data_IF_236698563614
#
_entry.id   IF_236698563614
#
_cell.length_a   1.000
_cell.length_b   1.000
_cell.length_c   1.000
_cell.angle_alpha   90.00
_cell.angle_beta   90.00
_cell.angle_gamma   90.00
#
_symmetry.space_group_name_H-M   'P 1'
#
loop_
_entity.id
_entity.type
_entity.pdbx_description
1 polymer ?
#
# COMPACT_ATOMS: atom_id res chain seq x y z
N UNK A 1 -27.64 0.25 -2.22
CA UNK A 1 -27.36 1.24 -1.12
C UNK A 1 -26.10 1.75 -0.87
N UNK A 2 -25.61 0.39 -0.58
CA UNK A 2 -23.55 0.32 -0.32
C UNK A 2 -23.21 2.05 -0.89
N UNK A 3 -23.02 2.23 -2.00
CA UNK A 3 -22.63 3.21 -2.96
C UNK A 3 -22.96 4.45 -2.42
N UNK A 4 -24.43 4.69 -2.48
CA UNK A 4 -25.22 6.11 -2.10
C UNK A 4 -24.41 6.13 -0.47
N UNK A 5 -23.82 5.07 0.65
CA UNK A 5 -23.09 5.49 1.76
C UNK A 5 -21.51 6.57 1.58
N UNK A 6 -21.18 5.27 0.56
CA UNK A 6 -20.12 5.98 -0.02
C UNK A 6 -19.27 7.31 -0.59
N UNK A 7 -20.19 7.40 -1.58
CA UNK A 7 -20.41 8.39 -2.93
C UNK A 7 -20.11 9.96 -2.10
N UNK A 8 -20.62 9.54 -0.15
CA UNK A 8 -20.08 11.16 -0.04
C UNK A 8 -19.31 10.91 0.99
N UNK A 9 -17.93 11.67 1.21
CA UNK A 9 -17.01 11.51 2.27
C UNK A 9 -17.78 11.56 3.62
N UNK A 10 -18.75 11.11 3.96
CA UNK A 10 -19.08 11.79 5.49
C UNK A 10 -18.15 10.80 6.79
N UNK A 11 -17.98 11.19 7.85
CA UNK A 11 -17.48 11.16 8.91
C UNK A 11 -18.09 9.52 9.12
N UNK A 12 -19.27 9.31 9.55
CA UNK A 12 -20.03 8.10 9.61
C UNK A 12 -19.55 7.10 8.91
N UNK A 13 -18.73 7.31 7.52
CA UNK A 13 -18.41 6.54 6.77
C UNK A 13 -16.69 5.88 7.21
N UNK A 14 -16.39 6.76 7.51
CA UNK A 14 -14.48 6.29 8.19
C UNK A 14 -14.94 5.72 9.53
N UNK A 15 -15.21 6.06 10.31
CA UNK A 15 -15.98 5.28 11.72
C UNK A 15 -16.07 3.90 11.78
N UNK A 16 -17.19 3.85 10.28
CA UNK A 16 -17.48 2.34 10.04
C UNK A 16 -16.75 1.33 9.69
N UNK A 17 -16.13 1.61 8.73
CA UNK A 17 -14.53 1.15 7.88
C UNK A 17 -13.54 0.97 8.99
N UNK A 18 -13.25 1.99 10.10
CA UNK A 18 -12.00 1.32 10.73
C UNK A 18 -12.74 0.46 11.93
N UNK A 19 -13.90 0.99 12.28
CA UNK A 19 -14.68 -0.12 13.48
C UNK A 19 -14.58 -1.74 12.95
N UNK A 20 -15.00 -2.20 11.32
CA UNK A 20 -15.04 -3.22 10.50
C UNK A 20 -13.61 -3.65 10.72
N UNK A 21 -12.50 -2.47 10.51
CA UNK A 21 -11.14 -2.98 10.35
C UNK A 21 -10.96 -3.67 11.51
N UNK A 22 -10.87 -3.20 13.02
CA UNK A 22 -10.74 -3.21 14.65
C UNK A 22 -11.79 -4.84 14.71
N UNK A 23 -12.55 -4.97 14.28
CA UNK A 23 -13.58 -5.94 14.67
C UNK A 23 -12.48 -7.21 13.54
N UNK A 24 -12.63 -7.15 12.68
CA UNK A 24 -12.18 -8.74 11.72
C UNK A 24 -10.17 -8.67 12.45
N UNK A 25 -9.77 -7.47 12.38
CA UNK A 25 -8.37 -7.05 13.27
C UNK A 25 -8.46 -8.65 14.37
N UNK A 26 -9.69 -8.24 15.35
CA UNK A 26 -9.62 -8.97 16.78
C UNK A 26 -9.99 -10.71 16.20
N UNK A 27 -10.92 -10.89 15.40
CA UNK A 27 -11.51 -12.22 14.56
C UNK A 27 -10.42 -12.66 14.23
N UNK A 28 -9.42 -12.06 13.48
CA UNK A 28 -8.28 -13.06 13.06
C UNK A 28 -7.33 -13.06 14.08
N UNK A 29 -7.15 -12.33 14.75
CA UNK A 29 -6.16 -12.81 16.32
C UNK A 29 -6.39 -14.04 17.17
N UNK A 30 -8.06 -13.42 17.31
CA UNK A 30 -8.76 -14.68 18.16
C UNK A 30 -8.20 -16.28 17.66
N UNK A 31 -8.42 -16.02 16.32
CA UNK A 31 -8.14 -17.76 15.81
C UNK A 31 -6.97 -18.19 16.25
N UNK A 32 -6.01 -17.08 16.61
CA UNK A 32 -4.65 -17.76 16.69
C UNK A 32 -3.77 -17.14 18.28
N UNK A 33 -4.25 -17.67 19.56
CA UNK A 33 -4.09 -16.93 20.25
C UNK A 33 -2.63 -17.15 20.87
N UNK A 34 -1.64 -17.38 20.07
CA UNK A 34 -0.42 -17.83 20.28
C UNK A 34 0.63 -16.02 20.65
N UNK A 35 -0.61 -15.29 20.51
CA UNK A 35 0.32 -14.01 20.63
C UNK A 35 -0.23 -13.24 22.62
N UNK A 36 -0.94 -14.01 22.67
CA UNK A 36 -1.36 -13.66 23.90
C UNK A 36 -0.46 -14.30 25.60
N UNK A 37 0.40 -15.38 25.02
CA UNK A 37 1.29 -15.80 26.30
C UNK A 37 2.13 -14.60 26.49
N UNK A 38 2.57 -13.92 25.52
CA UNK A 38 3.98 -12.81 25.81
C UNK A 38 3.13 -11.41 25.87
N UNK A 39 3.84 -10.95 26.82
CA UNK A 39 3.61 -9.03 26.46
C UNK A 39 4.19 -8.27 25.67
N UNK A 40 4.85 -9.16 25.07
CA UNK A 40 5.93 -8.81 23.72
C UNK A 40 4.85 -8.99 22.25
N UNK A 41 4.59 -10.08 22.66
CA UNK A 41 3.48 -10.29 21.94
C UNK A 41 2.23 -9.28 21.78
N UNK A 42 1.79 -8.81 22.58
CA UNK A 42 0.20 -7.79 22.77
C UNK A 42 1.16 -6.67 22.65
N UNK A 43 2.15 -6.14 22.54
CA UNK A 43 2.57 -4.86 22.08
C UNK A 43 2.62 -4.67 20.59
N UNK A 44 3.53 -6.00 20.05
CA UNK A 44 3.40 -6.28 18.85
C UNK A 44 1.92 -5.86 17.76
N UNK A 45 1.32 -6.72 18.64
CA UNK A 45 -0.20 -7.08 17.84
C UNK A 45 -0.34 -5.22 17.57
N UNK A 46 -0.52 -4.16 18.89
CA UNK A 46 -1.23 -2.97 19.14
C UNK A 46 -0.36 -2.57 18.24
N UNK A 47 1.16 -2.37 17.93
CA UNK A 47 1.68 -1.39 16.70
C UNK A 47 0.99 -1.84 15.70
N UNK A 48 0.77 -2.83 15.43
CA UNK A 48 0.07 -3.49 13.82
C UNK A 48 -1.09 -3.07 13.83
N UNK A 49 -1.81 -3.01 14.62
CA UNK A 49 -3.24 -2.36 14.61
C UNK A 49 -3.01 -0.74 14.32
N UNK A 50 -2.43 -0.02 14.89
CA UNK A 50 -2.43 0.97 15.00
C UNK A 50 -1.71 1.27 13.66
N UNK A 51 -0.42 0.88 13.28
CA UNK A 51 -0.19 1.20 11.76
C UNK A 51 -1.52 0.62 10.75
N UNK A 52 -1.79 -0.13 10.83
CA UNK A 52 -2.88 -0.47 9.88
C UNK A 52 -4.14 0.75 9.90
N UNK A 53 -4.40 0.64 11.23
CA UNK A 53 -5.70 2.04 10.80
C UNK A 53 -5.16 3.06 10.45
N UNK A 54 -3.76 3.57 11.11
CA UNK A 54 -2.99 5.04 9.98
C UNK A 54 -2.52 4.78 8.63
N UNK A 55 -2.49 3.49 8.38
CA UNK A 55 -2.35 2.88 6.79
C UNK A 55 -3.59 3.43 6.01
N UNK A 56 -4.87 2.99 6.65
CA UNK A 56 -6.43 3.35 6.03
C UNK A 56 -6.30 5.39 5.80
N UNK A 57 -6.33 5.81 7.06
CA UNK A 57 -5.92 7.23 6.98
C UNK A 57 -5.06 7.84 5.79
N UNK A 58 -4.11 7.29 5.78
CA UNK A 58 -2.80 7.93 4.83
C UNK A 58 -3.30 7.45 3.64
N UNK A 59 -3.78 6.43 3.10
CA UNK A 59 -4.80 6.55 1.78
C UNK A 59 -5.84 7.18 1.67
N UNK A 60 -6.30 7.33 2.46
CA UNK A 60 -7.61 8.40 2.07
C UNK A 60 -7.20 9.76 2.49
N UNK A 61 -6.25 10.41 2.89
CA UNK A 61 -5.74 11.85 3.30
C UNK A 61 -4.45 11.72 1.57
N UNK A 62 -3.85 10.65 1.27
CA UNK A 62 -3.18 10.99 -0.29
C UNK A 62 -4.24 10.89 -1.49
N UNK A 63 -5.22 10.36 -1.53
CA UNK A 63 -6.45 10.76 -1.92
C UNK A 63 -7.49 12.37 -2.24
N UNK A 64 -7.91 12.01 -1.26
CA UNK A 64 -8.35 13.77 -1.22
C UNK A 64 -7.86 14.95 -1.23
N UNK A 65 -6.45 14.91 -0.65
CA UNK A 65 -5.72 16.36 -0.74
C UNK A 65 -4.85 16.52 -2.05
N UNK A 66 -5.21 15.77 -3.09
CA UNK A 66 -4.30 15.76 -4.63
C UNK A 66 -5.47 15.61 -5.27
N UNK A 67 -6.59 15.29 -5.19
CA UNK A 67 -8.08 15.71 -5.96
C UNK A 67 -7.55 14.06 -7.15
N UNK A 68 -7.27 13.32 -6.66
CA UNK A 68 -7.09 11.99 -7.04
C UNK A 68 -8.25 10.90 -7.49
N UNK A 69 -9.07 11.26 -6.68
CA UNK A 69 -10.45 11.04 -6.53
C UNK A 69 -11.89 12.25 -6.25
N UNK A 70 -12.87 12.10 -6.91
CA UNK A 70 -13.70 12.86 -6.18
C UNK A 70 -14.13 12.66 -4.50
N UNK A 71 -14.87 13.59 -4.31
CA UNK A 71 -15.15 13.85 -2.68
C UNK A 71 -16.20 12.41 -2.00
N UNK A 72 -15.34 10.95 -2.40
CA UNK A 72 -16.11 10.35 -1.94
C UNK A 72 -15.16 9.20 -0.92
N UNK A 73 -15.50 7.85 -0.80
CA UNK A 73 -14.82 7.23 0.43
C UNK A 73 -14.82 5.40 -0.12
N UNK A 74 -14.58 5.88 -1.60
CA UNK A 74 -14.85 4.82 -2.51
C UNK A 74 -12.90 3.82 -2.17
N UNK A 75 -11.88 4.98 -2.47
CA UNK A 75 -10.51 4.61 -2.00
C UNK A 75 -10.30 4.11 -0.92
N UNK A 76 -10.59 4.71 0.46
CA UNK A 76 -10.54 4.16 1.92
C UNK A 76 -11.34 2.93 1.82
N UNK A 77 -12.48 2.51 1.66
CA UNK A 77 -13.35 1.27 1.23
C UNK A 77 -12.50 0.12 0.97
N UNK A 78 -12.05 0.77 -0.96
CA UNK A 78 -11.40 -0.39 -1.11
C UNK A 78 -10.21 -1.02 -0.42
N UNK A 79 -9.82 0.38 -0.12
CA UNK A 79 -8.06 -0.43 0.66
C UNK A 79 -8.45 -1.53 2.25
N UNK A 80 -9.50 -0.90 2.77
CA UNK A 80 -10.26 -1.99 3.40
C UNK A 80 -10.16 -3.47 3.26
N UNK A 81 -11.35 -3.94 1.77
CA UNK A 81 -10.88 -4.24 1.55
C UNK A 81 -10.12 -5.32 1.31
N UNK A 82 -8.78 -4.71 0.43
CA UNK A 82 -7.57 -5.03 0.11
C UNK A 82 -6.62 -5.91 1.51
N UNK A 83 -6.96 -5.39 2.82
CA UNK A 83 -6.23 -5.66 3.82
C UNK A 83 -7.05 -7.13 3.90
N UNK A 84 -8.37 -7.35 4.39
CA UNK A 84 -8.89 -8.21 5.04
C UNK A 84 -9.08 -9.52 3.86
N UNK A 85 -8.84 -9.05 2.33
CA UNK A 85 -8.80 -10.17 0.93
C UNK A 85 -7.69 -11.25 1.51
N UNK A 86 -6.99 -10.44 2.15
CA UNK A 86 -5.36 -11.53 2.91
C UNK A 86 -5.22 -10.85 4.12
N UNK A 87 -5.63 -11.82 4.46
CA UNK A 87 -6.07 -11.84 6.49
C UNK A 87 -4.87 -11.90 6.89
N UNK A 88 -3.45 -12.81 6.14
CA UNK A 88 -2.03 -13.08 6.66
C UNK A 88 -1.50 -11.29 6.93
N UNK A 89 -1.62 -9.96 6.08
CA UNK A 89 -1.17 -8.82 6.44
C UNK A 89 -0.89 -8.76 8.09
N UNK A 90 -2.44 -8.99 8.21
CA UNK A 90 -2.67 -8.45 10.19
C UNK A 90 -1.72 -9.17 10.64
N UNK A 91 -0.79 -10.43 10.19
CA UNK A 91 -0.07 -11.03 11.31
C UNK A 91 1.26 -10.25 11.21
N UNK A 92 1.49 -10.12 9.88
CA UNK A 92 2.94 -9.73 9.06
C UNK A 92 3.55 -8.49 9.80
N UNK A 93 4.59 -8.05 10.82
CA UNK A 93 5.05 -6.76 11.10
C UNK A 93 5.86 -5.91 10.13
N UNK A 94 6.41 -7.11 9.69
CA UNK A 94 7.94 -6.36 8.45
C UNK A 94 6.84 -6.01 7.22
N UNK A 95 5.83 -6.77 6.95
CA UNK A 95 4.91 -5.69 5.44
C UNK A 95 4.28 -4.47 5.58
N UNK A 96 3.54 -4.91 6.72
CA UNK A 96 2.86 -3.75 7.88
C UNK A 96 3.33 -2.49 7.90
N UNK A 97 4.52 -2.62 9.05
CA UNK A 97 5.70 -1.30 8.85
C UNK A 97 5.93 -0.83 7.51
N UNK A 98 6.49 -1.73 6.50
CA UNK A 98 7.58 -1.77 5.42
C UNK A 98 6.26 -0.91 4.57
N UNK A 99 4.80 -1.53 4.31
CA UNK A 99 4.25 -0.60 3.74
C UNK A 99 3.33 0.43 4.19
N UNK A 100 3.45 0.73 4.90
CA UNK A 100 3.36 1.97 5.88
C UNK A 100 4.51 3.33 5.49
N UNK A 101 5.53 2.74 5.68
CA UNK A 101 6.83 4.20 5.14
C UNK A 101 6.72 4.08 3.38
N UNK A 102 6.07 3.64 2.51
CA UNK A 102 6.07 3.41 1.51
C UNK A 102 4.58 4.15 1.25
N UNK A 103 3.88 4.25 1.89
CA UNK A 103 2.50 5.34 1.76
C UNK A 103 3.36 6.74 2.25
N UNK A 104 3.89 6.98 3.31
CA UNK A 104 4.38 8.05 3.44
C UNK A 104 5.29 8.65 2.57
N UNK A 105 6.54 7.55 1.94
CA UNK A 105 6.70 8.54 0.98
C UNK A 105 6.05 8.87 -0.40
N UNK A 106 5.09 7.66 -0.52
CA UNK A 106 3.86 8.49 -1.64
C UNK A 106 3.43 9.53 -1.55
N UNK A 107 2.93 9.74 -0.32
CA UNK A 107 2.74 11.42 -0.04
C UNK A 107 3.37 11.95 -0.30
N UNK A 108 4.57 12.21 0.21
CA UNK A 108 5.10 12.85 -0.66
C UNK A 108 5.68 13.51 -2.16
N UNK A 109 5.46 11.74 -2.58
CA UNK A 109 5.93 11.95 -4.42
C UNK A 109 5.06 12.46 -4.76
N UNK A 110 3.49 12.39 -4.58
CA UNK A 110 2.12 13.00 -4.96
C UNK A 110 2.02 14.84 -4.59
N UNK A 111 2.67 15.10 -3.36
CA UNK A 111 2.43 16.34 -3.21
C UNK A 111 3.76 17.45 -3.91
N UNK A 112 4.29 16.42 -4.72
CA UNK A 112 5.73 17.43 -5.51
C UNK A 112 4.72 17.98 -6.90
N UNK A 113 3.50 17.41 -6.81
CA UNK A 113 2.65 18.54 -7.96
C UNK A 113 2.61 19.87 -7.77
N UNK A 114 2.57 20.28 -6.07
CA UNK A 114 2.43 22.06 -5.79
C UNK A 114 3.61 22.23 -5.39
N UNK A 115 4.96 21.79 -6.13
CA UNK A 115 6.27 22.20 -6.31
C UNK A 115 6.54 22.99 -5.09
N UNK A 116 6.17 23.41 -4.35
CA UNK A 116 6.40 23.88 -3.06
C UNK A 116 7.16 22.51 -2.01
N UNK A 117 8.44 23.37 -1.58
CA UNK A 117 9.52 22.71 -1.17
C UNK A 117 9.85 21.70 -1.82
N UNK A 118 10.21 21.20 -2.82
CA UNK A 118 10.30 20.24 -4.00
C UNK A 118 11.76 19.10 -3.27
N UNK A 119 12.93 19.68 -2.76
CA UNK A 119 14.19 19.38 -2.56
C UNK A 119 13.86 18.68 -1.03
N UNK A 120 12.89 18.97 -0.54
CA UNK A 120 12.47 18.33 1.20
C UNK A 120 11.17 17.00 1.20
N UNK A 121 10.85 17.31 -0.16
CA UNK A 121 9.86 16.25 -0.21
C UNK A 121 10.52 14.81 -1.06
N UNK A 122 11.55 15.19 -2.09
CA UNK A 122 12.18 14.20 -2.53
C UNK A 122 13.23 13.65 -1.38
N UNK A 123 13.96 14.21 -0.24
CA UNK A 123 14.34 14.28 0.89
C UNK A 123 13.41 12.98 1.47
N UNK A 124 12.47 13.53 2.13
CA UNK A 124 11.61 12.50 2.60
C UNK A 124 11.19 11.25 1.87
N UNK A 125 10.77 11.20 0.80
CA UNK A 125 10.12 10.30 0.37
C UNK A 125 11.14 9.41 -0.07
N UNK A 126 12.91 9.44 -0.44
CA UNK A 126 13.34 8.67 -0.44
C UNK A 126 13.98 8.16 0.67
N UNK A 127 14.00 8.93 1.82
CA UNK A 127 14.60 8.12 3.56
C UNK A 127 13.20 7.79 3.39
N UNK A 128 12.08 7.79 3.36
CA UNK A 128 11.07 6.67 4.22
C UNK A 128 11.31 5.49 2.66
N UNK A 129 11.21 5.90 2.13
CA UNK A 129 11.55 4.24 0.99
C UNK A 129 12.89 3.22 1.74
N UNK A 130 13.98 3.72 2.06
CA UNK A 130 14.92 3.43 2.98
C UNK A 130 14.95 2.69 3.91
N UNK A 131 14.40 3.59 4.56
CA UNK A 131 13.34 2.90 5.98
C UNK A 131 12.63 1.84 5.45
N UNK A 132 11.15 1.62 4.71
CA UNK A 132 11.07 0.59 4.68
C UNK A 132 11.48 -0.50 3.75
N UNK A 133 12.97 -0.38 3.30
CA UNK A 133 13.72 -1.34 2.77
C UNK A 133 14.77 -2.28 4.26
N UNK A 134 14.96 -2.09 5.11
CA UNK A 134 15.09 -2.06 6.22
C UNK A 134 13.59 -3.43 6.51
N UNK A 135 13.00 -3.47 6.47
CA UNK A 135 11.79 -4.43 7.43
C UNK A 135 11.50 -5.12 6.02
N UNK A 136 11.40 -4.59 5.05
CA UNK A 136 11.34 -5.73 3.77
C UNK A 136 12.67 -5.19 2.35
N UNK A 137 13.22 -5.97 2.23
CA UNK A 137 14.39 -5.38 0.90
C UNK A 137 13.96 -5.04 -0.25
N UNK A 138 13.32 -5.44 -0.99
CA UNK A 138 12.93 -5.10 -1.89
C UNK A 138 12.06 -3.92 -2.24
N UNK A 139 11.15 -3.31 -0.86
CA UNK A 139 10.76 -2.18 -0.57
C UNK A 139 11.68 -1.15 -1.61
N UNK A 140 12.81 -1.16 -1.54
CA UNK A 140 14.16 -0.52 -2.00
C UNK A 140 13.90 -0.03 -3.39
N UNK A 141 13.16 -0.62 -4.68
CA UNK A 141 12.55 -0.25 -5.69
C UNK A 141 12.21 0.60 -5.93
N UNK A 142 10.47 1.06 -4.91
CA UNK A 142 10.07 2.25 -4.79
C UNK A 142 11.03 3.72 -5.12
N UNK A 143 11.96 3.84 -5.17
CA UNK A 143 13.41 5.01 -5.35
C UNK A 143 12.93 4.96 -6.65
N UNK A 144 12.56 3.95 -7.89
CA UNK A 144 12.76 4.42 -9.06
C UNK A 144 11.60 5.41 -9.17
N UNK A 145 10.19 5.21 -8.45
CA UNK A 145 9.10 6.15 -8.19
C UNK A 145 9.71 7.50 -8.13
N UNK A 146 10.71 7.23 -7.13
CA UNK A 146 11.26 8.82 -7.17
C UNK A 146 11.53 9.92 -7.75
N UNK A 147 12.78 8.90 -8.45
CA UNK A 147 12.89 9.54 -9.86
C UNK A 147 12.59 9.60 -11.00
N UNK A 148 11.23 9.00 -11.12
CA UNK A 148 10.29 9.43 -12.10
C UNK A 148 9.39 10.51 -11.78
N UNK A 149 8.96 10.71 -10.37
CA UNK A 149 8.42 12.05 -9.90
C UNK A 149 9.45 12.83 -9.95
N UNK A 150 10.49 13.09 -9.95
CA UNK A 150 11.82 13.99 -10.31
C UNK A 150 11.13 14.42 -11.73
N UNK A 151 11.51 13.75 -12.45
CA UNK A 151 11.47 13.96 -14.26
C UNK A 151 9.99 14.38 -14.71
N UNK A 152 8.98 14.08 -13.82
CA UNK A 152 7.85 14.69 -14.25
C UNK A 152 7.68 15.74 -13.78
N UNK A 153 8.43 16.61 -12.46
CA UNK A 153 7.93 17.90 -11.97
C UNK A 153 9.02 18.83 -12.16
N UNK A 154 10.51 17.96 -11.43
CA UNK A 154 11.45 18.81 -11.42
C UNK A 154 12.93 18.10 -12.15
N UNK A 155 13.13 17.87 -13.17
CA UNK A 155 14.29 17.70 -13.80
C UNK A 155 15.18 18.63 -13.95
N UNK A 156 15.22 20.00 -13.95
CA UNK A 156 15.79 20.74 -14.90
C UNK A 156 17.13 21.38 -13.65
N UNK A 157 16.96 21.26 -12.31
CA UNK A 157 17.57 21.27 -11.38
C UNK A 157 18.82 20.23 -11.52
N UNK A 158 19.47 19.90 -11.33
CA UNK A 158 20.62 19.06 -10.96
C UNK A 158 20.89 18.33 -9.48
N UNK A 159 20.62 19.30 -8.75
CA UNK A 159 20.62 19.13 -7.09
C UNK A 159 19.45 17.65 -6.83
N UNK A 160 18.33 18.15 -7.32
CA UNK A 160 17.27 17.22 -7.08
C UNK A 160 17.23 15.76 -7.40
N UNK A 161 18.98 15.45 -8.21
CA UNK A 161 19.00 13.92 -8.65
C UNK A 161 19.87 13.72 -7.22
N UNK A 162 20.44 14.45 -6.41
CA UNK A 162 21.42 13.84 -5.88
C UNK A 162 20.79 13.04 -4.34
N UNK A 163 19.43 14.49 -3.92
CA UNK A 163 18.87 14.17 -2.54
C UNK A 163 18.81 12.77 -2.75
N UNK A 164 18.18 11.66 -3.24
CA UNK A 164 17.51 10.36 -2.87
C UNK A 164 19.06 9.68 -2.29
N UNK A 165 20.06 10.05 -2.96
CA UNK A 165 21.86 9.45 -2.26
C UNK A 165 21.66 9.84 -0.98
N UNK A 166 21.72 11.08 -0.84
CA UNK A 166 21.77 11.38 0.31
C UNK A 166 20.64 11.27 1.62
N UNK A 167 19.77 10.92 1.13
CA UNK A 167 18.78 10.00 2.12
C UNK A 167 19.20 8.87 2.32
N UNK A 168 19.90 8.06 1.47
CA UNK A 168 20.33 6.79 1.62
C UNK A 168 21.32 6.81 2.79
N UNK A 169 22.67 7.81 2.07
CA UNK A 169 23.80 7.40 3.03
C UNK A 169 22.73 7.94 4.52
N UNK A 170 22.14 8.82 4.78
CA UNK A 170 21.63 9.18 6.13
C UNK A 170 21.18 7.53 6.38
N UNK A 171 20.12 7.01 6.27
CA UNK A 171 19.87 5.72 6.66
C UNK A 171 21.06 5.29 6.70
N UNK A 172 21.81 4.90 5.70
CA UNK A 172 22.55 3.52 5.71
C UNK A 172 23.89 4.30 7.57
N UNK A 173 24.03 4.80 7.23
CA UNK A 173 24.81 5.48 8.33
C UNK A 173 24.42 5.24 9.96
N UNK A 174 22.83 5.63 10.00
CA UNK A 174 22.36 5.75 11.23
C UNK A 174 21.87 4.32 11.38
N UNK A 175 21.42 2.99 10.56
CA UNK A 175 21.15 1.55 10.06
C UNK A 175 22.80 0.71 11.43
N UNK A 176 23.93 1.23 10.20
CA UNK A 176 25.33 0.29 10.27
C UNK A 176 25.31 0.78 12.31
N UNK A 177 25.37 2.45 12.64
CA UNK A 177 25.49 2.90 13.81
C UNK A 177 24.73 1.92 14.54
N UNK A 178 23.17 1.74 14.47
CA UNK A 178 22.30 0.62 15.54
C UNK A 178 23.05 -0.13 15.32
N UNK A 179 23.47 -0.84 14.40
CA UNK A 179 23.77 -2.28 14.35
C UNK A 179 24.90 -2.61 14.90
N UNK A 180 26.29 -1.54 15.11
CA UNK A 180 27.50 -1.58 15.97
C UNK A 180 26.90 -1.27 17.70
N UNK A 181 25.73 -0.71 17.61
CA UNK A 181 25.66 -0.70 19.18
C UNK A 181 24.72 -1.12 20.04
N UNK A 182 23.58 -1.98 19.29
CA UNK A 182 22.47 -2.33 19.89
C UNK A 182 23.03 -4.28 19.42
N UNK A 183 23.05 -4.42 18.55
CA UNK A 183 23.38 -6.08 17.25
C UNK A 183 24.03 -5.90 16.65
N UNK A 184 25.05 -6.60 16.45
CA UNK A 184 25.94 -6.66 14.70
C UNK A 184 25.03 -7.56 14.11
N UNK A 185 24.36 -8.80 14.27
CA UNK A 185 23.34 -9.78 13.48
C UNK A 185 22.41 -8.60 12.89
N UNK A 186 22.25 -7.34 12.93
CA UNK A 186 21.23 -6.95 12.29
C UNK A 186 21.96 -6.70 10.63
N UNK A 187 23.38 -6.57 10.86
CA UNK A 187 23.92 -5.82 9.23
C UNK A 187 23.95 -6.76 8.66
N UNK A 188 24.84 -8.37 9.19
CA UNK A 188 24.19 -9.59 8.25
C UNK A 188 22.79 -10.23 7.86
N UNK A 189 22.02 -9.64 9.09
CA UNK A 189 20.25 -10.48 8.60
C UNK A 189 19.94 -9.16 7.54
N UNK A 190 20.41 -7.94 7.09
CA UNK A 190 19.79 -7.26 6.40
C UNK A 190 20.17 -8.06 4.70
N UNK A 191 22.06 -8.36 5.04
CA UNK A 191 22.41 -8.86 3.44
C UNK A 191 21.70 -10.16 3.38
N UNK A 192 21.37 -10.95 4.12
CA UNK A 192 20.78 -12.23 4.02
C UNK A 192 18.88 -11.84 3.74
N UNK A 193 18.50 -11.07 3.42
CA UNK A 193 17.06 -10.65 3.48
C UNK A 193 17.45 -10.13 1.37
N UNK A 194 18.24 -9.68 1.02
CA UNK A 194 18.51 -9.38 -0.47
C UNK A 194 18.68 -10.80 -1.45
N UNK A 195 17.80 -11.51 -0.99
CA UNK A 195 17.80 -12.69 -1.83
C UNK A 195 16.69 -12.69 -3.25
N UNK A 196 16.99 -13.16 -4.56
CA UNK A 196 15.90 -13.33 -5.18
C UNK A 196 15.77 -14.51 -5.06
N UNK A 197 14.25 -14.86 -5.17
CA UNK A 197 13.21 -15.95 -5.48
C UNK A 197 12.30 -15.85 -6.25
N UNK A 198 12.43 -16.54 -7.39
CA UNK A 198 11.68 -16.38 -8.41
C UNK A 198 10.81 -17.69 -8.49
N UNK A 199 10.57 -18.69 -7.61
CA UNK A 199 9.68 -20.15 -7.63
C UNK A 199 7.84 -19.42 -7.59
N UNK A 200 7.79 -19.84 -7.85
CA UNK A 200 6.12 -20.05 -7.78
C UNK A 200 5.31 -20.82 -6.60
N UNK A 201 6.01 -21.91 -6.34
CA UNK A 201 5.58 -23.03 -5.76
C UNK A 201 5.00 -22.64 -4.29
N UNK A 202 4.24 -21.19 -3.54
CA UNK A 202 3.44 -20.81 -2.58
C UNK A 202 2.14 -21.50 -2.88
N UNK A 203 1.58 -21.86 -4.02
CA UNK A 203 -0.36 -21.87 -4.09
C UNK A 203 -0.45 -23.53 -3.21
N UNK A 204 -0.11 -23.80 -2.18
CA UNK A 204 -0.61 -24.83 -1.17
C UNK A 204 -2.19 -24.52 -1.00
N UNK A 205 -2.99 -23.42 -0.36
CA UNK A 205 -4.20 -23.41 0.08
C UNK A 205 -5.39 -23.10 -1.20
N UNK A 206 -6.03 -24.03 -1.10
CA UNK A 206 -7.31 -23.08 -2.49
C UNK A 206 -7.59 -22.40 -2.07
N UNK A 207 -8.43 -21.75 -0.64
CA UNK A 207 -8.72 -20.42 0.17
C UNK A 207 -7.87 -18.74 -0.30
N UNK A 208 -6.70 -19.04 -0.67
CA UNK A 208 -5.45 -18.12 -0.69
C UNK A 208 -5.56 -17.99 -2.03
N UNK A 209 -5.67 -18.91 -2.84
CA UNK A 209 -5.86 -18.96 -4.63
C UNK A 209 -6.58 -18.59 -5.12
N UNK A 210 -7.96 -18.73 -4.60
CA UNK A 210 -9.39 -17.67 -5.24
C UNK A 210 -9.59 -16.27 -4.57
N UNK A 211 -8.94 -16.51 -3.39
CA UNK A 211 -8.21 -14.98 -3.05
C UNK A 211 -7.44 -13.82 -3.99
N UNK A 212 -6.21 -14.26 -4.31
CA UNK A 212 -5.52 -14.15 -4.99
C UNK A 212 -6.30 -13.94 -6.98
N UNK A 213 -6.60 -14.92 -7.31
CA UNK A 213 -7.14 -14.45 -8.29
C UNK A 213 -7.87 -13.89 -8.62
N UNK A 214 -9.17 -13.51 -7.22
CA UNK A 214 -9.87 -12.25 -7.58
C UNK A 214 -9.45 -11.11 -7.14
N UNK A 215 -8.70 -10.83 -6.90
CA UNK A 215 -7.30 -9.89 -6.58
C UNK A 215 -6.66 -9.40 -8.03
N UNK A 216 -6.49 -10.21 -8.94
CA UNK A 216 -6.05 -10.41 -10.45
C UNK A 216 -6.60 -9.93 -10.84
N UNK A 217 -8.31 -10.53 -10.95
CA UNK A 217 -9.47 -10.07 -11.71
C UNK A 217 -9.53 -8.49 -11.26
N UNK A 218 -9.45 -8.05 -10.12
CA UNK A 218 -9.73 -6.58 -9.64
C UNK A 218 -8.48 -5.42 -10.47
N UNK A 219 -7.82 -6.14 -9.92
CA UNK A 219 -6.20 -5.40 -10.34
C UNK A 219 -6.23 -5.07 -11.53
N UNK A 220 -6.60 -6.35 -12.23
CA UNK A 220 -6.24 -5.88 -13.98
C UNK A 220 -7.64 -5.23 -14.37
N UNK A 221 -9.25 -4.96 -13.79
CA UNK A 221 -9.98 -4.31 -14.26
C UNK A 221 -9.83 -2.44 -14.21
N UNK A 222 -9.56 -2.01 -12.45
CA UNK A 222 -8.99 -1.41 -12.27
C UNK A 222 -8.24 -0.39 -12.90
N UNK A 223 -7.20 -1.30 -13.30
CA UNK A 223 -6.12 -0.62 -14.04
C UNK A 223 -5.48 -0.30 -15.33
N UNK A 224 -6.67 -1.38 -16.40
CA UNK A 224 -7.34 -1.64 -17.58
C UNK A 224 -8.21 -0.20 -17.51
N UNK A 225 -8.85 0.05 -16.62
CA UNK A 225 -10.19 1.16 -16.44
C UNK A 225 -9.15 2.23 -16.52
N UNK A 226 -8.21 2.21 -15.63
CA UNK A 226 -7.25 3.59 -15.57
C UNK A 226 -6.70 3.92 -16.98
N UNK A 227 -5.89 3.11 -17.39
CA UNK A 227 -5.10 3.40 -18.67
C UNK A 227 -6.29 3.77 -19.73
N UNK A 228 -7.59 2.88 -20.09
CA UNK A 228 -8.17 3.80 -21.09
C UNK A 228 -8.72 5.29 -20.57
N UNK A 229 -8.84 5.27 -19.17
CA UNK A 229 -9.35 6.66 -18.74
C UNK A 229 -8.47 7.69 -18.81
N UNK A 230 -7.38 7.61 -18.65
CA UNK A 230 -6.47 8.61 -18.74
C UNK A 230 -6.18 9.89 -19.97
N UNK A 231 -6.33 9.37 -21.39
CA UNK A 231 -6.48 10.68 -22.24
C UNK A 231 -7.75 11.28 -21.94
N UNK A 232 -8.79 10.74 -21.28
CA UNK A 232 -10.43 12.16 -20.69
C UNK A 232 -10.11 12.62 -19.43
N UNK A 233 -8.86 12.58 -18.81
CA UNK A 233 -8.22 12.90 -17.68
C UNK A 233 -7.90 14.80 -17.62
N UNK A 234 -7.66 15.70 -17.10
CA UNK A 234 -7.10 16.69 -17.25
C UNK A 234 -5.78 16.90 -16.94
N UNK A 235 -5.11 17.01 -17.88
CA UNK A 235 -2.95 17.56 -17.97
C UNK A 235 -2.69 17.50 -16.73
N UNK A 236 -3.17 18.15 -15.86
CA UNK A 236 -2.55 18.61 -14.69
C UNK A 236 -2.39 17.46 -13.42
N UNK A 237 -3.01 16.41 -13.95
CA UNK A 237 -3.02 15.69 -13.32
C UNK A 237 -2.21 13.86 -13.41
N UNK A 238 -2.62 13.81 -15.13
CA UNK A 238 -1.51 13.09 -15.72
C UNK A 238 -0.41 12.41 -14.74
N UNK A 239 0.51 13.10 -14.87
CA UNK A 239 1.79 12.68 -13.64
C UNK A 239 1.42 12.41 -12.75
N UNK A 240 0.60 12.41 -11.84
CA UNK A 240 -0.08 11.70 -10.40
C UNK A 240 -0.63 10.49 -11.28
N UNK A 241 -1.22 10.55 -12.13
CA UNK A 241 -1.80 9.28 -12.38
C UNK A 241 -1.09 8.10 -13.01
N UNK A 242 -0.32 8.82 -13.58
CA UNK A 242 0.90 7.69 -14.04
C UNK A 242 2.33 7.23 -12.97
N UNK A 243 2.40 7.78 -12.07
CA UNK A 243 2.80 8.25 -11.03
C UNK A 243 2.02 6.17 -10.42
N UNK A 244 1.18 6.34 -10.04
CA UNK A 244 0.10 5.53 -9.64
C UNK A 244 0.49 3.80 -10.20
N UNK A 245 0.10 4.37 -11.89
CA UNK A 245 0.29 2.99 -12.47
C UNK A 245 1.96 2.54 -12.39
N UNK A 246 2.99 3.59 -12.30
CA UNK A 246 4.10 2.85 -11.89
C UNK A 246 4.73 2.28 -10.52
N UNK A 247 3.56 2.98 -9.34
CA UNK A 247 3.86 2.69 -8.53
C UNK A 247 3.17 1.08 -8.27
N UNK A 248 2.14 0.62 -9.22
CA UNK A 248 1.69 -0.70 -8.50
C UNK A 248 2.64 -1.83 -9.71
N UNK A 249 3.19 -1.08 -10.63
CA UNK A 249 4.08 -1.82 -11.84
C UNK A 249 5.53 -2.53 -10.20
N UNK A 250 5.83 -1.45 -9.87
CA UNK A 250 6.68 -1.86 -8.90
C UNK A 250 6.46 -3.00 -7.88
N UNK A 251 5.24 -2.86 -7.59
CA UNK A 251 4.47 -3.46 -6.23
C UNK A 251 4.35 -4.30 -6.96
N UNK A 252 4.04 -5.27 -8.06
CA UNK A 252 3.72 -6.49 -8.71
C UNK A 252 5.60 -6.92 -8.80
N UNK A 253 5.83 -6.27 -9.36
CA UNK A 253 7.89 -6.93 -9.26
C UNK A 253 8.20 -6.92 -8.28
N UNK A 254 7.78 -6.33 -7.02
CA UNK A 254 8.29 -6.89 -5.67
C UNK A 254 8.02 -7.60 -5.56
N UNK A 255 6.60 -8.69 -5.51
CA UNK A 255 5.91 -9.80 -5.54
C UNK A 255 6.74 -11.05 -6.21
N UNK A 256 6.98 -10.40 -7.14
CA UNK A 256 7.76 -11.27 -8.19
C UNK A 256 9.25 -11.65 -7.57
N UNK A 257 10.06 -10.84 -7.22
CA UNK A 257 10.87 -11.05 -7.05
C UNK A 257 11.75 -11.49 -5.52
N UNK A 258 10.61 -11.37 -4.54
CA UNK A 258 10.52 -11.41 -3.19
C UNK A 258 11.05 -12.77 -2.35
N UNK A 259 11.50 -13.29 -1.76
CA UNK A 259 11.27 -14.61 -1.41
C UNK A 259 10.44 -14.69 -0.20
N UNK A 260 9.94 -15.96 0.18
CA UNK A 260 9.02 -16.68 0.90
C UNK A 260 8.36 -15.99 0.45
N UNK A 261 7.71 -16.33 -0.67
CA UNK A 261 6.25 -15.74 -1.53
C UNK A 261 5.24 -15.54 -0.33
N UNK A 262 3.94 -14.99 -0.32
CA UNK A 262 2.58 -14.60 0.39
C UNK A 262 2.27 -13.44 -0.10
N UNK A 263 0.77 -13.44 -0.08
CA UNK A 263 -0.47 -12.94 -0.48
C UNK A 263 -0.65 -11.54 0.53
N UNK A 264 0.70 -11.84 1.63
CA UNK A 264 0.92 -10.06 1.74
C UNK A 264 1.83 -9.29 1.16
N UNK A 265 2.46 -9.37 0.44
CA UNK A 265 3.11 -8.87 -0.17
C UNK A 265 2.72 -8.02 -1.34
N UNK A 266 1.63 -8.35 -1.56
CA UNK A 266 0.76 -8.01 -2.20
C UNK A 266 0.23 -6.46 -1.39
N UNK A 267 0.38 -6.23 -0.83
CA UNK A 267 0.39 -4.98 0.25
C UNK A 267 0.67 -3.84 -0.30
N UNK A 268 2.00 -4.15 -1.08
CA UNK A 268 2.93 -2.55 -1.76
C UNK A 268 2.48 -2.82 -3.04
N UNK A 269 0.72 -3.10 -3.77
CA UNK A 269 0.15 -2.88 -4.87
C UNK A 269 -1.70 -2.25 -4.10
N UNK A 270 -2.05 -2.57 -3.05
CA UNK A 270 -3.05 -2.12 -2.12
C UNK A 270 -3.09 -0.74 -2.62
N UNK A 271 -2.19 0.22 -2.14
CA UNK A 271 -2.80 1.88 -2.25
C UNK A 271 -3.07 2.24 -3.52
N UNK A 272 -2.25 2.01 -4.65
CA UNK A 272 -2.64 1.93 -6.14
C UNK A 272 -3.60 1.59 -6.42
N UNK A 273 -3.92 0.63 -6.50
CA UNK A 273 -5.12 -0.05 -6.47
C UNK A 273 -6.50 0.61 -6.15
N UNK A 274 -6.41 0.64 -5.09
CA UNK A 274 -7.29 1.46 -4.62
C UNK A 274 -8.19 2.88 -5.00
N UNK A 275 -6.92 3.55 -5.14
CA UNK A 275 -7.09 4.76 -5.96
C UNK A 275 -7.68 4.39 -7.50
N UNK A 276 -7.63 4.05 -8.30
CA UNK A 276 -7.65 3.35 -9.72
C UNK A 276 -8.85 2.68 -9.89
N UNK A 277 -9.06 1.96 -9.14
CA UNK A 277 -10.62 1.56 -7.95
C UNK A 277 -11.35 2.62 -8.00
N UNK A 278 -11.17 3.27 -6.91
CA UNK A 278 -12.29 4.43 -6.74
C UNK A 278 -12.41 5.13 -8.06
N UNK A 279 -11.35 5.39 -8.75
CA UNK A 279 -11.36 6.47 -9.98
C UNK A 279 -12.24 5.28 -11.02
N UNK A 280 -12.31 3.74 -11.21
CA UNK A 280 -13.22 3.18 -12.56
C UNK A 280 -14.71 3.30 -11.59
N UNK A 281 -14.97 2.70 -10.45
CA UNK A 281 -16.36 2.99 -9.63
C UNK A 281 -16.63 4.39 -10.20
N UNK A 282 -16.19 5.66 -10.03
CA UNK A 282 -16.64 6.95 -10.27
C UNK A 282 -17.06 7.47 -11.57
N UNK A 283 -16.33 6.29 -12.68
CA UNK A 283 -16.91 6.61 -13.89
C UNK A 283 -17.65 5.70 -14.62
N UNK A 284 -18.22 4.89 -14.07
CA UNK A 284 -19.62 3.92 -14.07
C UNK A 284 -21.09 5.25 -14.12
N UNK A 285 -21.31 5.20 -14.82
CA UNK A 285 -23.00 6.16 -14.87
C UNK A 285 -23.93 5.52 -14.48
N UNK A 286 -24.05 4.51 -14.21
CA UNK A 286 -25.48 3.49 -14.17
C UNK A 286 -25.57 3.16 -12.66
N UNK A 287 -25.80 3.58 -11.45
CA UNK A 287 -26.52 3.40 -9.92
C UNK A 287 -25.98 1.89 -9.69
N UNK A 288 -26.81 1.08 -10.66
CA UNK A 288 -27.16 -0.61 -10.39
C UNK A 288 -25.96 -0.96 -10.67
N UNK A 289 -25.22 -0.93 -11.50
CA UNK A 289 -23.69 -1.53 -12.31
C UNK A 289 -22.67 -1.12 -10.76
N UNK A 290 -22.92 0.02 -10.09
CA UNK A 290 -21.75 0.67 -9.29
C UNK A 290 -22.07 -0.13 -8.29
N UNK A 291 -23.74 -0.89 -7.61
CA UNK A 291 -24.26 -1.88 -6.36
C UNK A 291 -23.61 -2.86 -6.80
N UNK A 292 -23.47 -3.01 -8.11
CA UNK A 292 -23.30 -4.83 -8.14
C UNK A 292 -22.37 -5.69 -8.12
N UNK A 293 -20.99 -4.38 -8.62
CA UNK A 293 -19.74 -4.26 -8.35
C UNK A 293 -19.32 -4.47 -7.03
N UNK A 294 -19.22 -3.39 -6.29
CA UNK A 294 -19.33 -3.04 -5.07
C UNK A 294 -19.88 -4.27 -3.99
N UNK A 295 -20.79 -5.09 -4.03
CA UNK A 295 -21.49 -5.71 -3.62
C UNK A 295 -20.93 -7.40 -3.14
N UNK A 296 -20.99 -7.59 -5.04
CA UNK A 296 -20.13 -9.16 -5.26
C UNK A 296 -18.65 -8.80 -4.79
N UNK A 297 -17.52 -7.37 -5.19
CA UNK A 297 -16.37 -7.29 -4.23
C UNK A 297 -16.33 -7.51 -2.58
N UNK A 298 -17.25 -7.10 -2.32
CA UNK A 298 -18.03 -6.92 -0.66
C UNK A 298 -18.21 -8.87 0.05
N UNK A 299 -19.31 -9.16 -1.01
CA UNK A 299 -19.40 -10.60 -0.06
C UNK A 299 -18.39 -11.73 -0.73
N UNK A 300 -17.34 -11.19 -1.85
CA UNK A 300 -16.60 -12.59 -2.08
C UNK A 300 -15.57 -12.29 -0.90
N UNK A 301 -15.05 -10.85 -0.53
CA UNK A 301 -13.95 -10.82 0.32
C UNK A 301 -14.44 -11.26 1.80
N UNK A 302 -15.63 -11.09 2.33
CA UNK A 302 -15.78 -11.98 3.36
C UNK A 302 -15.92 -13.19 3.55
N UNK A 303 -16.55 -13.62 2.38
CA UNK A 303 -16.16 -15.24 2.45
C UNK A 303 -14.97 -15.71 2.26
N UNK A 304 -13.95 -15.08 1.13
CA UNK A 304 -12.31 -15.20 1.57
C UNK A 304 -12.18 -15.43 2.82
N UNK A 305 -12.10 -14.04 3.44
CA UNK A 305 -11.55 -13.78 4.75
C UNK A 305 -11.97 -14.95 5.75
N UNK A 306 -13.58 -15.42 5.86
CA UNK A 306 -14.14 -16.21 6.84
C UNK A 306 -13.48 -17.67 6.42
N UNK A 307 -13.26 -17.59 5.41
CA UNK A 307 -12.29 -18.73 4.50
C UNK A 307 -10.74 -19.34 5.46
N UNK A 308 -10.33 -18.23 5.63
CA UNK A 308 -8.83 -18.30 5.80
C UNK A 308 -8.34 -17.57 7.56
N UNK A 309 -9.56 -17.51 8.08
CA UNK A 309 -9.54 -17.64 9.31
C UNK A 309 -8.96 -18.44 10.32
#
# INVERSE_FOLDING_TARGET
>A
MITSVFSKSKPVNYILITSLLVLCFFLYQLARPEWMESGRGIAEKTVILLVLVASLFMVNFITKKNGLSKDNSFAFFLFFIFLILFPKILNDTNIVLSNFFILLSLRRMVSLQSLVTPKEKIFDASLWIFIAALFHFWSILFIILVFISIIFHVAGDYRNWIIPFIAFFAVFTIYILAGLVFDKTLITGLFHKAVFDFDLNYFKNSFHNIALGLYVVLAALFLLGQIFSLPNKPLNLHASYKKFIFFFIIGVVIFLISPNKSNSLLAFTFAPLCVMGANFIELLHKYWMKETVIGIVLLLTIFTFISQL
#
